data_IF_647008649064
#
_entry.id   IF_647008649064
#
_cell.length_a   1.000
_cell.length_b   1.000
_cell.length_c   1.000
_cell.angle_alpha   90.00
_cell.angle_beta   90.00
_cell.angle_gamma   90.00
#
_symmetry.space_group_name_H-M   'P 1'
#
loop_
_entity.id
_entity.type
_entity.pdbx_description
1 polymer ?
#
# COMPACT_ATOMS: atom_id res chain seq x y z
N UNK A 1 18.03 -14.69 -1.30
CA UNK A 1 17.83 -13.85 -2.57
C UNK A 1 17.91 -12.43 -2.02
N UNK A 2 19.12 -12.11 -2.29
CA UNK A 2 19.21 -9.95 -1.54
C UNK A 2 17.78 -9.50 -2.44
N UNK A 3 17.55 -8.49 -1.85
CA UNK A 3 16.33 -7.40 -2.58
C UNK A 3 17.57 -6.84 -3.68
N UNK A 4 16.70 -6.66 -4.51
CA UNK A 4 17.31 -5.96 -5.92
C UNK A 4 18.00 -4.42 -4.98
N UNK A 5 19.31 -4.43 -4.87
CA UNK A 5 19.87 -3.04 -4.62
C UNK A 5 19.10 -1.67 -4.94
N UNK A 6 18.25 -1.43 -5.84
CA UNK A 6 17.76 -0.30 -6.45
C UNK A 6 16.27 -0.43 -5.79
N UNK A 7 16.53 -0.39 -4.51
CA UNK A 7 14.87 0.41 -3.93
C UNK A 7 15.77 1.72 -3.53
N UNK A 8 14.83 2.74 -4.69
CA UNK A 8 15.32 4.44 -4.48
C UNK A 8 14.49 4.39 -3.84
N UNK A 9 15.12 4.88 -2.20
CA UNK A 9 13.95 5.42 -0.90
C UNK A 9 13.51 6.91 -1.49
N UNK A 10 12.15 7.28 -1.01
CA UNK A 10 11.10 8.01 -1.19
C UNK A 10 12.61 9.38 -0.88
N UNK A 11 12.77 10.42 -2.09
CA UNK A 11 13.08 11.64 -1.65
C UNK A 11 12.65 12.03 -0.74
N UNK A 12 13.28 12.99 -0.20
CA UNK A 12 12.56 14.64 0.97
C UNK A 12 11.44 15.78 -0.14
N UNK A 13 12.19 15.56 -1.29
CA UNK A 13 11.14 16.37 -1.93
C UNK A 13 10.00 15.63 -1.92
N UNK A 14 9.84 14.63 -2.93
CA UNK A 14 8.11 13.58 -2.75
C UNK A 14 7.87 13.69 -1.08
N UNK A 15 7.99 13.10 -0.09
CA UNK A 15 7.60 13.01 1.06
C UNK A 15 7.40 14.52 1.49
N UNK A 16 8.09 15.68 0.91
CA UNK A 16 7.37 17.23 1.53
C UNK A 16 6.53 17.20 0.58
N UNK A 17 6.35 16.60 -0.89
CA UNK A 17 5.22 17.24 -1.90
C UNK A 17 3.85 15.98 -1.59
N UNK A 18 4.07 14.58 -1.24
CA UNK A 18 2.78 14.32 -0.49
C UNK A 18 2.21 14.08 0.76
N UNK A 19 3.06 15.28 1.62
CA UNK A 19 2.73 15.59 2.74
C UNK A 19 1.52 16.77 2.50
N UNK A 20 2.05 17.67 2.29
CA UNK A 20 1.69 19.13 1.90
C UNK A 20 0.38 19.06 0.77
N UNK A 21 0.43 18.12 0.12
CA UNK A 21 -0.84 17.49 -1.18
C UNK A 21 -2.02 16.82 0.40
N UNK A 22 -1.68 15.91 1.25
CA UNK A 22 -2.51 15.28 1.78
C UNK A 22 -3.34 16.40 3.19
N UNK A 23 -2.23 17.36 3.45
CA UNK A 23 -2.57 18.29 4.17
C UNK A 23 -3.99 19.41 3.81
N UNK A 24 -3.25 19.50 2.43
CA UNK A 24 -4.46 20.63 1.84
C UNK A 24 -5.68 19.80 1.17
N UNK A 25 -5.63 18.15 1.23
CA UNK A 25 -6.69 18.02 1.12
C UNK A 25 -7.64 18.08 2.03
N UNK A 26 -6.95 17.92 3.38
CA UNK A 26 -8.37 18.08 4.51
C UNK A 26 -9.16 18.70 4.35
N UNK A 27 -9.10 20.15 4.16
CA UNK A 27 -10.23 20.80 4.44
C UNK A 27 -11.33 20.97 3.26
N UNK A 28 -11.25 19.99 2.21
CA UNK A 28 -12.51 19.81 1.18
C UNK A 28 -12.83 18.23 2.05
N UNK A 29 -12.02 17.36 2.86
CA UNK A 29 -12.59 15.85 2.87
C UNK A 29 -14.03 15.94 3.61
N UNK A 30 -14.54 16.80 4.29
CA UNK A 30 -15.48 16.62 5.17
C UNK A 30 -16.80 17.62 5.08
N UNK A 31 -16.48 18.21 3.99
CA UNK A 31 -17.84 19.19 3.77
C UNK A 31 -19.03 18.94 3.15
N UNK A 32 -19.29 17.22 3.17
CA UNK A 32 -20.85 16.80 3.35
C UNK A 32 -21.37 16.01 4.77
N UNK A 33 -22.36 15.66 4.64
CA UNK A 33 -23.14 15.03 5.65
C UNK A 33 -22.26 13.45 5.33
N UNK A 34 -22.25 13.30 3.93
CA UNK A 34 -21.94 11.21 3.71
C UNK A 34 -20.44 11.50 3.71
N UNK A 35 -19.88 12.35 3.89
CA UNK A 35 -18.61 12.00 3.87
C UNK A 35 -18.26 12.10 5.01
N UNK A 36 -18.66 12.99 6.40
CA UNK A 36 -18.50 12.72 7.78
C UNK A 36 -19.07 11.30 8.26
N UNK A 37 -20.21 11.20 7.70
CA UNK A 37 -20.66 9.51 8.27
C UNK A 37 -19.62 8.30 7.75
N UNK A 38 -19.07 8.78 6.62
CA UNK A 38 -17.97 7.81 6.18
C UNK A 38 -16.87 7.45 6.66
N UNK A 39 -16.18 8.64 7.37
CA UNK A 39 -15.28 9.48 8.28
C UNK A 39 -15.66 8.28 9.36
N UNK A 40 -16.25 8.50 10.56
CA UNK A 40 -17.54 8.46 11.45
C UNK A 40 -16.98 6.23 11.22
N UNK A 41 -17.47 6.20 10.22
CA UNK A 41 -17.59 4.62 10.06
C UNK A 41 -16.57 4.05 10.02
N UNK A 42 -15.46 4.28 9.10
CA UNK A 42 -14.31 4.48 9.04
C UNK A 42 -13.46 3.91 10.34
N UNK A 43 -13.45 5.32 11.64
CA UNK A 43 -13.04 5.60 12.65
C UNK A 43 -13.46 3.98 13.64
N UNK A 44 -14.76 3.33 13.53
CA UNK A 44 -14.94 2.45 14.36
C UNK A 44 -14.95 1.04 13.35
N UNK A 45 -14.82 1.04 12.57
CA UNK A 45 -13.99 -0.09 11.71
C UNK A 45 -12.80 -0.72 11.55
N UNK A 46 -12.02 0.70 12.40
CA UNK A 46 -10.58 0.32 12.31
C UNK A 46 -10.49 0.68 13.78
N UNK A 47 -11.43 1.31 14.87
CA UNK A 47 -10.96 1.24 15.98
C UNK A 47 -10.13 2.39 16.40
N UNK A 48 -10.25 3.59 15.50
CA UNK A 48 -9.59 4.21 15.92
C UNK A 48 -10.30 5.36 16.90
N UNK A 49 -9.23 6.17 17.85
CA UNK A 49 -9.64 7.52 18.66
C UNK A 49 -10.31 8.08 18.32
N UNK A 50 -11.49 8.84 18.93
CA UNK A 50 -12.36 9.67 18.49
C UNK A 50 -11.98 11.31 18.07
N UNK A 51 -10.41 11.07 18.70
CA UNK A 51 -10.10 12.13 18.54
C UNK A 51 -8.99 11.88 17.08
N UNK A 52 -9.32 10.91 16.25
CA UNK A 52 -8.40 10.83 15.23
C UNK A 52 -8.01 11.62 13.91
N UNK A 53 -9.50 12.34 13.68
CA UNK A 53 -9.83 13.34 12.39
C UNK A 53 -9.13 14.33 12.80
N UNK A 54 -9.44 15.04 14.08
CA UNK A 54 -9.08 15.81 14.55
C UNK A 54 -7.57 16.16 15.14
N UNK A 55 -6.68 15.04 15.35
CA UNK A 55 -5.20 15.33 15.39
C UNK A 55 -4.75 14.78 14.02
N UNK A 56 -5.33 14.33 12.70
CA UNK A 56 -5.07 14.17 11.40
C UNK A 56 -3.97 14.64 11.15
N UNK A 57 -4.48 16.03 10.70
CA UNK A 57 -3.56 17.09 10.10
C UNK A 57 -2.00 16.79 11.08
N UNK A 58 -1.75 16.70 12.42
CA UNK A 58 -0.95 17.32 13.02
C UNK A 58 0.18 15.77 12.82
N UNK A 59 -0.88 15.03 12.60
CA UNK A 59 -0.14 13.56 12.33
C UNK A 59 0.65 13.23 11.09
N UNK A 60 -0.30 13.85 10.03
CA UNK A 60 0.67 13.98 8.30
C UNK A 60 1.58 14.61 8.96
N UNK A 61 1.60 16.17 9.00
CA UNK A 61 2.95 17.32 9.53
C UNK A 61 4.27 16.47 10.03
N UNK A 62 4.05 15.57 11.57
CA UNK A 62 4.87 15.57 12.14
C UNK A 62 5.33 13.66 11.22
N UNK A 63 5.02 13.38 10.37
CA UNK A 63 5.84 12.26 9.64
C UNK A 63 7.02 12.66 8.91
N UNK A 64 8.02 12.46 9.41
CA UNK A 64 9.86 12.35 9.04
C UNK A 64 9.78 11.11 7.89
N UNK A 65 11.03 11.53 6.89
CA UNK A 65 11.83 10.57 5.51
C UNK A 65 12.08 9.41 6.54
N UNK A 66 12.34 9.54 7.09
CA UNK A 66 13.16 8.14 7.98
C UNK A 66 11.72 7.64 8.53
N UNK A 67 10.74 8.04 9.13
CA UNK A 67 9.44 7.34 9.72
C UNK A 67 8.61 6.92 8.37
N UNK A 68 8.79 7.54 7.11
CA UNK A 68 8.40 6.97 6.10
C UNK A 68 8.89 5.55 5.63
N UNK A 69 9.88 6.05 5.54
CA UNK A 69 11.38 4.78 5.26
C UNK A 69 11.11 3.42 6.21
N UNK A 70 10.93 3.78 7.14
CA UNK A 70 10.81 2.73 7.70
C UNK A 70 9.69 2.01 7.71
N UNK A 71 8.70 2.69 7.87
CA UNK A 71 7.37 2.31 7.30
C UNK A 71 7.44 1.00 6.49
N UNK A 72 7.88 2.05 4.96
CA UNK A 72 7.80 1.26 4.17
C UNK A 72 8.81 -0.01 4.02
N UNK A 73 9.83 -0.30 4.55
CA UNK A 73 10.58 -1.43 4.62
C UNK A 73 9.75 -2.20 5.73
N UNK A 74 8.84 -2.33 6.65
CA UNK A 74 7.84 -2.68 7.17
C UNK A 74 6.71 -3.41 6.66
N UNK A 75 6.05 -2.55 5.69
CA UNK A 75 5.07 -2.92 4.58
C UNK A 75 5.35 -3.75 3.58
N UNK A 76 6.74 -3.20 3.31
CA UNK A 76 6.36 -4.28 1.64
C UNK A 76 8.02 -4.87 1.67
N UNK A 77 7.52 -5.92 2.24
CA UNK A 77 8.33 -7.29 2.55
C UNK A 77 8.44 -8.26 1.52
N UNK A 78 9.83 -7.91 0.57
CA UNK A 78 9.18 -8.30 -0.95
C UNK A 78 9.15 -10.43 -0.53
N UNK A 79 9.54 -10.60 0.68
CA UNK A 79 9.53 -11.93 0.46
C UNK A 79 7.86 -12.46 0.76
N UNK A 80 6.93 -11.56 0.98
CA UNK A 80 5.75 -11.70 1.20
C UNK A 80 4.84 -11.52 0.30
N UNK A 81 5.77 -11.13 -1.44
CA UNK A 81 4.56 -10.33 -1.64
C UNK A 81 3.96 -11.80 -2.73
N UNK A 82 2.94 -11.54 -3.21
CA UNK A 82 2.14 -12.52 -4.07
C UNK A 82 1.95 -12.04 -5.36
N UNK A 83 2.73 -12.67 -6.29
CA UNK A 83 2.64 -12.01 -7.64
C UNK A 83 1.17 -13.05 -8.61
N UNK A 84 0.29 -12.42 -8.71
CA UNK A 84 -0.54 -12.67 -9.50
C UNK A 84 -0.67 -12.23 -11.17
N UNK A 85 -0.24 -13.30 -11.83
CA UNK A 85 -0.36 -13.19 -13.48
C UNK A 85 -1.38 -13.78 -14.16
N UNK A 86 -2.08 -13.14 -15.03
CA UNK A 86 -2.94 -13.36 -16.16
C UNK A 86 -2.42 -13.66 -17.42
N UNK A 87 -3.01 -14.70 -18.40
CA UNK A 87 -2.30 -14.31 -19.70
C UNK A 87 -2.77 -15.86 -20.50
N UNK A 88 -1.91 -16.42 -21.34
CA UNK A 88 -1.97 -17.50 -22.08
C UNK A 88 -0.99 -18.16 -21.52
N UNK A 89 -1.77 -19.26 -20.56
CA UNK A 89 -0.68 -20.52 -19.74
C UNK A 89 0.47 -21.24 -20.57
N UNK A 90 -0.06 -21.45 -21.56
CA UNK A 90 1.08 -22.32 -22.55
C UNK A 90 2.29 -21.30 -23.03
N UNK A 91 2.33 -19.89 -22.82
CA UNK A 91 3.20 -19.12 -23.20
C UNK A 91 3.80 -18.21 -22.09
N UNK A 92 3.38 -18.27 -20.99
CA UNK A 92 3.80 -17.25 -19.65
C UNK A 92 4.53 -18.26 -18.96
N UNK A 93 3.93 -19.48 -18.53
CA UNK A 93 4.36 -20.76 -17.58
C UNK A 93 6.01 -20.63 -17.17
N UNK A 94 6.64 -21.63 -18.09
CA UNK A 94 7.45 -21.66 -18.38
C UNK A 94 8.46 -20.64 -17.81
N UNK A 95 8.62 -19.29 -18.95
CA UNK A 95 8.98 -17.84 -18.31
C UNK A 95 8.97 -17.14 -16.87
N UNK A 96 7.91 -17.40 -15.90
CA UNK A 96 7.81 -17.30 -14.97
C UNK A 96 7.93 -18.49 -13.79
N UNK A 97 8.34 -19.26 -14.10
CA UNK A 97 9.03 -20.36 -13.09
C UNK A 97 10.71 -19.98 -13.13
N UNK A 98 11.10 -19.80 -14.59
CA UNK A 98 12.49 -19.70 -14.34
C UNK A 98 12.64 -18.33 -13.79
N UNK A 99 12.10 -17.64 -13.88
CA UNK A 99 12.13 -16.25 -12.76
C UNK A 99 12.85 -16.56 -11.11
N UNK A 100 12.44 -17.87 -10.61
CA UNK A 100 12.66 -18.73 -9.28
C UNK A 100 12.52 -17.81 -8.75
N UNK A 101 11.32 -16.77 -8.56
CA UNK A 101 10.74 -15.83 -7.84
C UNK A 101 9.76 -16.28 -6.03
N UNK A 102 9.49 -17.89 -6.17
CA UNK A 102 8.76 -18.59 -5.45
C UNK A 102 7.92 -19.94 -6.18
N UNK A 103 6.87 -20.44 -5.32
CA UNK A 103 6.40 -21.09 -6.25
C UNK A 103 4.85 -20.66 -6.79
N UNK A 104 5.46 -21.38 -7.73
CA UNK A 104 4.25 -21.00 -8.89
C UNK A 104 2.91 -21.97 -8.87
N UNK A 105 1.51 -21.76 -8.66
CA UNK A 105 0.69 -22.53 -8.50
C UNK A 105 -0.20 -21.71 -9.83
N UNK A 106 -0.55 -22.66 -10.26
CA UNK A 106 -1.79 -22.61 -11.13
C UNK A 106 -3.21 -22.76 -11.25
N UNK A 107 -4.03 -21.80 -11.16
CA UNK A 107 -5.25 -21.84 -10.76
C UNK A 107 -6.14 -21.49 -12.30
N UNK A 108 -7.69 -21.67 -12.01
CA UNK A 108 -8.23 -21.91 -13.25
C UNK A 108 -9.36 -20.53 -13.07
N UNK A 109 -10.05 -19.94 -13.84
CA UNK A 109 -10.72 -18.81 -13.66
C UNK A 109 -11.58 -18.84 -12.43
N UNK A 110 -11.91 -19.43 -12.03
CA UNK A 110 -12.57 -19.61 -10.83
C UNK A 110 -12.04 -19.82 -9.42
N UNK A 111 -10.19 -19.52 -9.65
CA UNK A 111 -9.43 -19.53 -8.35
C UNK A 111 -8.89 -21.33 -7.89
N UNK A 112 -9.14 -21.67 -8.45
CA UNK A 112 -9.60 -23.32 -7.92
C UNK A 112 -7.98 -23.64 -8.32
N UNK A 113 -7.21 -24.41 -7.56
CA UNK A 113 -5.99 -24.78 -7.96
C UNK A 113 -5.91 -26.14 -9.26
N UNK A 114 -5.39 -25.91 -10.45
CA UNK A 114 -5.40 -27.00 -11.17
C UNK A 114 -4.17 -27.53 -10.85
N UNK A 115 -2.60 -27.31 -10.43
CA UNK A 115 -1.87 -28.29 -9.99
C UNK A 115 -0.72 -26.97 -9.34
#
# INVERSE_FOLDING_TARGET
MEPPEDTRPATTEEVTKIRNRDVRALSGRYETNAAVAGAIAEMITFGRPDDYVRTLKDRIEAQTDDGVRAAAREALDPSRLTWVVIGDLAKIEQPIRDLKLGTVQVLDADGNPLR
#
